data_IF_108685944455
#
_entry.id   IF_108685944455
#
_cell.length_a   1.000
_cell.length_b   1.000
_cell.length_c   1.000
_cell.angle_alpha   90.00
_cell.angle_beta   90.00
_cell.angle_gamma   90.00
#
_symmetry.space_group_name_H-M   'P 1'
#
loop_
_entity.id
_entity.type
_entity.pdbx_description
1 polymer ?
#
# COMPACT_ATOMS: atom_id res chain seq x y z
N UNK A 1 -44.78 7.32 47.01
CA UNK A 1 -43.95 7.18 46.50
C UNK A 1 -44.01 7.49 44.96
N UNK A 2 -43.12 8.50 44.43
CA UNK A 2 -43.47 8.73 43.06
C UNK A 2 -42.30 7.13 42.84
N UNK A 3 -42.95 6.08 41.35
CA UNK A 3 -41.93 5.34 41.20
C UNK A 3 -41.34 6.10 40.48
N UNK A 4 -39.77 5.76 39.85
CA UNK A 4 -38.73 6.44 38.79
C UNK A 4 -39.14 5.31 37.35
N UNK A 5 -40.45 6.18 36.83
CA UNK A 5 -40.59 5.66 35.87
C UNK A 5 -38.92 5.69 34.48
N UNK A 6 -38.32 6.57 34.86
CA UNK A 6 -36.98 7.05 33.95
C UNK A 6 -36.27 5.72 33.50
N UNK A 7 -36.31 5.00 35.16
CA UNK A 7 -35.67 3.46 35.55
C UNK A 7 -34.93 2.96 34.29
N UNK A 8 -36.29 2.48 33.51
CA UNK A 8 -36.69 1.34 32.82
C UNK A 8 -36.02 2.25 31.76
N UNK A 9 -36.34 3.20 30.39
CA UNK A 9 -35.71 3.09 29.71
C UNK A 9 -34.07 3.10 29.89
N UNK A 10 -33.97 3.64 31.12
CA UNK A 10 -32.08 3.77 31.41
C UNK A 10 -31.65 2.51 31.47
N UNK A 11 -32.27 1.77 32.04
CA UNK A 11 -32.15 0.29 32.36
C UNK A 11 -32.27 -0.59 30.96
N UNK A 12 -33.15 -0.46 29.80
CA UNK A 12 -33.34 -0.74 28.61
C UNK A 12 -31.85 -0.38 27.55
N UNK A 13 -31.74 1.12 27.66
CA UNK A 13 -30.31 1.18 26.43
C UNK A 13 -28.90 0.67 27.58
N UNK A 14 -28.77 0.61 29.02
CA UNK A 14 -27.58 0.18 29.20
C UNK A 14 -27.69 -2.03 29.24
N UNK A 15 -28.34 -2.13 28.84
CA UNK A 15 -28.48 -3.45 28.88
C UNK A 15 -28.02 -4.13 26.93
N UNK A 16 -28.91 -2.44 26.66
CA UNK A 16 -28.53 -2.72 24.78
C UNK A 16 -26.95 -2.24 24.51
N UNK A 17 -26.04 -1.29 25.23
CA UNK A 17 -24.79 -1.05 25.44
C UNK A 17 -23.94 -2.64 25.61
N UNK A 18 -24.54 -3.11 26.45
CA UNK A 18 -24.04 -4.42 27.34
C UNK A 18 -23.97 -5.38 26.59
N UNK A 19 -25.16 -5.77 26.08
CA UNK A 19 -24.98 -6.84 24.98
C UNK A 19 -24.04 -6.54 23.24
N UNK A 20 -24.17 -4.85 23.09
CA UNK A 20 -23.09 -4.65 21.89
C UNK A 20 -21.73 -4.95 22.23
N UNK A 21 -21.38 -4.97 24.10
CA UNK A 21 -20.08 -4.93 24.33
C UNK A 21 -19.62 -6.04 24.25
N UNK A 22 -20.45 -6.70 24.83
CA UNK A 22 -20.50 -8.31 24.61
C UNK A 22 -19.88 -8.71 23.59
N UNK A 23 -21.16 -8.64 22.46
CA UNK A 23 -20.83 -8.80 20.83
C UNK A 23 -19.86 -9.21 20.51
N UNK A 24 -19.47 -7.09 20.91
CA UNK A 24 -17.96 -7.20 19.92
C UNK A 24 -16.58 -7.92 20.38
N UNK A 25 -16.68 -8.11 21.79
CA UNK A 25 -15.80 -9.19 22.46
C UNK A 25 -15.81 -10.20 22.21
N UNK A 26 -17.10 -10.86 21.92
CA UNK A 26 -17.07 -12.40 21.42
C UNK A 26 -16.63 -12.28 20.18
N UNK A 27 -16.70 -11.50 19.52
CA UNK A 27 -16.79 -11.33 17.72
C UNK A 27 -14.86 -11.66 18.00
N UNK A 28 -14.62 -10.32 18.37
CA UNK A 28 -12.55 -10.14 18.87
C UNK A 28 -12.30 -11.29 18.96
N UNK A 29 -12.56 -12.04 20.22
CA UNK A 29 -12.06 -12.98 21.03
C UNK A 29 -11.68 -14.49 19.84
N UNK A 30 -13.02 -14.55 19.29
CA UNK A 30 -13.37 -15.74 17.89
C UNK A 30 -12.63 -15.79 17.10
N UNK A 31 -12.08 -14.34 16.79
CA UNK A 31 -11.58 -13.87 15.68
C UNK A 31 -10.96 -14.87 15.17
N UNK A 32 -10.51 -15.60 13.73
CA UNK A 32 -9.91 -16.59 13.56
C UNK A 32 -8.86 -15.65 12.10
N UNK A 33 -7.63 -15.86 12.13
CA UNK A 33 -7.35 -15.28 10.88
C UNK A 33 -7.36 -15.93 9.83
N UNK A 34 -8.06 -15.32 8.49
CA UNK A 34 -8.23 -15.80 7.04
C UNK A 34 -6.66 -16.14 6.44
N UNK A 35 -5.82 -15.56 6.82
CA UNK A 35 -4.03 -15.74 6.65
C UNK A 35 -3.85 -16.91 6.02
N UNK A 36 -3.61 -17.91 4.90
CA UNK A 36 -2.88 -19.26 4.73
C UNK A 36 -1.38 -19.12 5.74
N UNK A 37 -1.49 -20.34 6.20
CA UNK A 37 -0.33 -20.53 6.42
C UNK A 37 0.59 -21.18 5.62
N UNK A 38 1.25 -20.34 5.76
CA UNK A 38 3.08 -21.01 4.86
C UNK A 38 3.31 -22.13 6.01
N UNK A 39 4.17 -23.37 5.46
CA UNK A 39 4.02 -24.46 6.17
C UNK A 39 6.07 -23.89 5.54
N UNK A 40 6.19 -23.51 4.89
CA UNK A 40 7.69 -23.13 4.55
C UNK A 40 8.06 -21.88 4.24
N UNK A 41 9.29 -21.26 4.83
CA UNK A 41 9.37 -19.54 3.89
C UNK A 41 10.29 -20.17 2.98
N UNK A 42 10.03 -19.63 1.78
CA UNK A 42 11.67 -19.30 1.24
C UNK A 42 12.63 -18.02 1.01
N UNK A 43 13.25 -18.47 1.63
CA UNK A 43 14.21 -17.47 1.48
C UNK A 43 15.16 -17.02 0.14
N UNK A 44 15.10 -16.01 -0.51
CA UNK A 44 16.23 -15.71 -1.75
C UNK A 44 16.76 -14.50 -1.35
N UNK A 45 18.21 -15.19 -1.71
CA UNK A 45 19.32 -13.73 -1.52
C UNK A 45 19.45 -12.77 -2.06
N UNK A 46 19.15 -11.75 -1.41
CA UNK A 46 18.86 -10.65 -1.29
C UNK A 46 19.50 -9.69 -1.60
N UNK A 47 20.74 -9.01 -2.85
CA UNK A 47 21.88 -7.80 -1.70
C UNK A 47 21.15 -6.73 -1.51
N UNK A 48 21.36 -6.73 -0.31
CA UNK A 48 20.94 -5.45 0.12
C UNK A 48 21.41 -4.21 0.35
N UNK A 49 22.69 -4.46 -0.33
CA UNK A 49 23.62 -2.72 -0.90
C UNK A 49 22.66 -2.51 -1.95
N UNK A 50 22.46 -3.00 -3.04
CA UNK A 50 21.79 -2.95 -4.30
C UNK A 50 20.52 -2.45 -4.18
N UNK A 51 19.68 -3.22 -3.08
CA UNK A 51 18.20 -2.95 -2.62
C UNK A 51 18.54 -1.61 -2.16
N UNK A 52 19.25 -1.14 -1.41
CA UNK A 52 19.11 0.18 -1.34
C UNK A 52 19.03 1.01 -1.73
N UNK A 53 20.77 1.39 -2.48
CA UNK A 53 20.74 1.51 -3.52
C UNK A 53 19.90 1.89 -4.79
N UNK A 54 19.13 1.13 -4.83
CA UNK A 54 17.85 1.51 -5.67
C UNK A 54 16.55 1.83 -5.45
N UNK A 55 16.66 1.89 -3.66
CA UNK A 55 15.82 2.82 -3.13
C UNK A 55 15.73 4.41 -3.15
N UNK A 56 17.76 4.41 -2.27
CA UNK A 56 18.07 5.68 -2.47
C UNK A 56 17.95 6.58 -3.89
N UNK A 57 18.39 5.81 -5.03
CA UNK A 57 18.11 6.82 -6.59
C UNK A 57 16.63 6.69 -6.82
N UNK A 58 15.69 5.73 -6.15
CA UNK A 58 14.04 5.89 -6.26
C UNK A 58 13.62 7.36 -5.72
N UNK A 59 13.94 7.81 -4.47
CA UNK A 59 13.50 8.84 -3.66
C UNK A 59 13.86 10.03 -4.33
N UNK A 60 15.04 10.07 -4.93
CA UNK A 60 15.35 11.57 -5.66
C UNK A 60 14.56 11.98 -6.96
N UNK A 61 13.64 11.05 -7.26
CA UNK A 61 12.05 11.37 -8.19
C UNK A 61 11.05 12.58 -7.36
N UNK A 62 11.21 13.66 -7.38
CA UNK A 62 10.34 14.43 -6.80
C UNK A 62 8.91 14.26 -7.59
N UNK A 63 7.98 12.95 -7.59
CA UNK A 63 6.89 12.48 -8.06
C UNK A 63 5.90 12.54 -7.35
N UNK A 64 5.40 14.12 -7.07
CA UNK A 64 4.59 14.76 -6.02
C UNK A 64 3.12 14.96 -6.82
N UNK A 65 2.00 14.32 -6.43
CA UNK A 65 0.95 14.58 -6.43
C UNK A 65 0.39 15.78 -5.95
N UNK A 66 -0.45 16.30 -7.10
CA UNK A 66 -1.43 17.34 -6.46
C UNK A 66 -2.75 17.39 -6.77
N UNK A 67 -3.83 17.97 -5.86
CA UNK A 67 -5.13 17.46 -6.79
C UNK A 67 -4.92 18.56 -7.68
N UNK A 68 -5.22 19.51 -8.33
CA UNK A 68 -4.68 20.26 -9.47
C UNK A 68 -3.17 19.90 -10.25
N UNK A 69 -4.13 19.16 -10.99
CA UNK A 69 -3.56 18.10 -11.66
C UNK A 69 -2.47 19.36 -12.77
N UNK A 70 -2.50 20.84 -12.83
CA UNK A 70 -1.70 21.38 -13.57
C UNK A 70 -0.51 21.55 -13.17
N UNK A 71 -0.80 21.24 -11.55
CA UNK A 71 1.13 21.83 -10.80
C UNK A 71 1.58 20.74 -10.33
N UNK A 72 1.34 19.42 -11.36
CA UNK A 72 2.42 18.51 -11.02
C UNK A 72 2.81 18.20 -12.11
N UNK A 73 4.46 18.17 -11.55
CA UNK A 73 5.60 17.94 -12.61
C UNK A 73 5.78 16.57 -12.75
N UNK A 74 5.12 15.90 -14.67
CA UNK A 74 4.80 14.78 -14.88
C UNK A 74 6.42 14.56 -15.73
N UNK A 75 7.30 15.69 -15.69
CA UNK A 75 8.74 15.06 -16.27
C UNK A 75 9.46 14.17 -15.22
N UNK A 76 9.12 14.37 -13.77
CA UNK A 76 9.58 13.20 -12.51
C UNK A 76 8.93 12.16 -12.63
N UNK A 77 8.25 11.80 -12.99
CA UNK A 77 7.62 10.23 -13.32
C UNK A 77 7.71 10.01 -14.39
N UNK A 78 7.88 10.24 -15.42
CA UNK A 78 8.85 9.91 -17.06
C UNK A 78 10.04 9.15 -16.84
N UNK A 79 10.69 10.56 -15.89
CA UNK A 79 12.25 10.04 -15.69
C UNK A 79 12.26 8.93 -14.79
N UNK A 80 11.65 9.02 -13.58
CA UNK A 80 11.10 7.66 -12.60
C UNK A 80 11.11 6.60 -13.29
N UNK A 81 10.67 6.47 -14.13
CA UNK A 81 10.19 5.40 -15.71
C UNK A 81 11.08 4.79 -16.43
N UNK A 82 11.89 6.17 -16.65
CA UNK A 82 13.15 5.27 -17.57
C UNK A 82 14.27 4.71 -16.20
N UNK A 83 14.37 5.40 -14.93
CA UNK A 83 15.06 4.74 -14.23
C UNK A 83 14.79 3.13 -13.73
N UNK A 84 13.49 3.14 -13.20
CA UNK A 84 13.17 1.55 -13.79
C UNK A 84 13.13 0.78 -14.49
N UNK A 85 13.73 1.02 -16.02
CA UNK A 85 13.90 0.59 -16.98
C UNK A 85 15.01 -0.14 -16.74
N UNK A 86 16.17 0.99 -16.61
CA UNK A 86 17.91 1.27 -16.37
C UNK A 86 17.68 0.32 -15.34
N UNK A 87 17.38 0.27 -14.13
CA UNK A 87 17.70 -0.24 -12.68
C UNK A 87 17.18 -1.53 -13.01
N UNK A 88 16.18 -2.26 -13.56
CA UNK A 88 15.92 -3.76 -13.86
C UNK A 88 16.11 -4.17 -15.17
N UNK A 89 16.61 -4.68 -15.95
CA UNK A 89 17.25 -4.59 -17.02
C UNK A 89 16.38 -5.81 -17.71
N UNK A 90 16.32 -7.10 -16.28
CA UNK A 90 15.72 -8.57 -16.68
C UNK A 90 14.04 -8.44 -16.96
N UNK A 91 13.61 -6.94 -15.78
CA UNK A 91 11.90 -6.90 -15.95
C UNK A 91 11.68 -6.38 -17.47
N UNK A 92 12.59 -5.34 -17.88
CA UNK A 92 11.96 -4.72 -19.13
C UNK A 92 12.63 -5.84 -20.49
N UNK A 93 13.33 -6.79 -20.29
CA UNK A 93 13.18 -7.48 -21.64
C UNK A 93 12.81 -8.95 -21.30
N UNK A 94 12.06 -9.02 -20.18
CA UNK A 94 11.34 -10.13 -19.88
C UNK A 94 9.62 -10.03 -19.87
N UNK A 95 9.38 -9.24 -19.90
CA UNK A 95 7.77 -8.60 -19.59
C UNK A 95 7.41 -7.86 -19.93
N UNK A 96 6.03 -7.88 -20.80
CA UNK A 96 5.16 -6.76 -21.72
C UNK A 96 5.31 -5.89 -21.11
N UNK A 97 5.68 -4.48 -21.13
CA UNK A 97 5.46 -3.01 -20.48
C UNK A 97 4.07 -2.61 -21.28
N UNK A 98 3.36 -2.17 -20.82
CA UNK A 98 1.87 -1.38 -21.05
C UNK A 98 2.14 0.22 -20.43
N UNK A 99 2.33 1.26 -21.05
CA UNK A 99 1.60 2.93 -20.62
C UNK A 99 0.24 2.97 -20.13
N UNK A 100 -0.12 3.06 -18.92
CA UNK A 100 -1.54 3.56 -19.01
C UNK A 100 -1.63 4.87 -18.78
N UNK A 101 -3.02 5.29 -19.28
CA UNK A 101 -2.97 6.66 -18.91
C UNK A 101 -1.54 7.42 -19.20
N UNK A 102 -0.58 7.42 -19.55
CA UNK A 102 0.38 8.07 -19.61
C UNK A 102 1.61 8.47 -19.00
N UNK A 103 1.17 7.31 -17.62
CA UNK A 103 2.09 7.55 -16.04
C UNK A 103 1.72 6.19 -15.57
N UNK A 104 0.49 5.56 -15.56
CA UNK A 104 0.69 4.35 -15.14
C UNK A 104 1.52 3.35 -15.93
N UNK A 105 2.03 2.05 -15.41
CA UNK A 105 3.07 1.24 -15.83
C UNK A 105 2.46 -0.06 -15.31
N UNK A 106 1.82 -0.83 -16.67
CA UNK A 106 1.78 -2.32 -16.30
C UNK A 106 2.84 -2.97 -17.09
N UNK A 107 3.22 -4.14 -15.72
CA UNK A 107 4.35 -5.01 -16.35
C UNK A 107 3.62 -6.61 -16.98
N UNK A 108 3.30 -7.28 -17.68
CA UNK A 108 2.31 -8.70 -17.63
C UNK A 108 3.75 -9.40 -18.05
N UNK A 109 3.84 -10.80 -16.87
CA UNK A 109 4.59 -11.92 -16.71
C UNK A 109 3.40 -13.04 -17.29
N UNK A 110 3.80 -13.37 -18.35
CA UNK A 110 2.98 -14.29 -19.08
C UNK A 110 3.44 -16.01 -18.48
N UNK A 111 2.42 -16.51 -17.26
CA UNK A 111 2.39 -17.67 -16.84
C UNK A 111 2.78 -18.62 -17.91
N UNK A 112 2.94 -20.09 -17.21
CA UNK A 112 3.14 -21.37 -17.89
C UNK A 112 2.09 -21.80 -17.90
N UNK A 113 1.02 -21.78 -17.21
CA UNK A 113 -0.36 -22.88 -16.96
C UNK A 113 -1.34 -21.42 -17.57
N UNK A 114 -2.43 -21.15 -18.54
CA UNK A 114 -3.02 -20.26 -18.54
C UNK A 114 -4.49 -20.98 -17.65
N UNK A 115 -4.64 -22.04 -16.96
CA UNK A 115 -5.66 -22.11 -16.57
C UNK A 115 -5.85 -21.54 -14.83
N UNK A 116 -4.26 -20.97 -14.60
CA UNK A 116 -4.43 -20.92 -13.37
C UNK A 116 -4.75 -19.31 -13.21
N UNK A 117 -5.44 -18.72 -12.15
CA UNK A 117 -5.86 -17.21 -12.11
C UNK A 117 -4.30 -16.13 -11.88
N UNK A 118 -3.99 -15.20 -12.07
CA UNK A 118 -3.35 -14.11 -12.26
C UNK A 118 -3.30 -13.64 -11.06
N UNK A 119 -1.84 -13.41 -11.01
CA UNK A 119 -1.18 -13.03 -9.60
C UNK A 119 -1.15 -11.37 -10.00
N UNK A 120 -2.07 -10.23 -9.25
CA UNK A 120 -1.69 -9.52 -9.32
C UNK A 120 -0.86 -8.24 -8.03
N UNK A 121 0.51 -7.90 -8.35
CA UNK A 121 1.27 -6.84 -7.69
C UNK A 121 0.82 -5.16 -7.79
N UNK A 122 0.71 -4.91 -6.93
CA UNK A 122 0.12 -3.13 -7.43
C UNK A 122 1.49 -2.38 -6.13
N UNK A 123 2.03 -1.49 -6.55
CA UNK A 123 2.62 -0.21 -5.99
C UNK A 123 2.47 1.16 -6.49
N UNK A 124 2.20 2.15 -5.57
CA UNK A 124 2.00 3.53 -6.43
C UNK A 124 3.53 3.76 -6.41
N UNK A 125 3.81 5.38 -7.48
CA UNK A 125 4.99 5.79 -7.84
C UNK A 125 4.81 7.24 -7.26
N UNK A 126 3.33 7.64 -7.50
CA UNK A 126 3.62 9.59 -6.34
C UNK A 126 3.29 9.14 -5.27
N UNK A 127 3.79 10.42 -4.81
CA UNK A 127 4.21 10.88 -3.26
C UNK A 127 3.56 12.19 -3.10
N UNK A 128 3.44 12.10 -1.14
CA UNK A 128 2.70 12.87 -0.69
C UNK A 128 3.66 14.44 -1.23
N UNK A 129 3.19 15.65 -0.73
CA UNK A 129 4.43 16.46 -0.35
C UNK A 129 4.97 16.53 0.51
N UNK A 130 6.16 16.97 0.42
CA UNK A 130 7.35 16.98 1.83
C UNK A 130 8.00 18.12 1.67
N UNK A 131 7.01 19.11 3.01
CA UNK A 131 7.87 20.44 2.67
C UNK A 131 8.87 20.32 3.42
N UNK A 132 10.03 21.09 3.66
CA UNK A 132 11.63 20.93 4.23
C UNK A 132 11.30 21.13 5.72
N UNK A 133 10.69 21.41 5.94
CA UNK A 133 10.83 21.66 7.60
C UNK A 133 10.53 20.64 8.68
N UNK A 134 11.11 20.32 9.29
CA UNK A 134 10.93 19.55 10.14
C UNK A 134 11.49 18.33 9.88
N UNK A 135 12.42 17.70 8.64
CA UNK A 135 13.17 16.78 8.29
C UNK A 135 14.19 16.87 8.85
N UNK A 136 15.53 15.88 9.31
CA UNK A 136 16.86 15.80 9.69
C UNK A 136 17.18 15.61 8.31
N UNK A 137 17.05 15.25 7.66
CA UNK A 137 17.89 15.12 6.11
C UNK A 137 16.73 15.63 4.56
N UNK A 138 17.19 16.07 3.57
CA UNK A 138 16.20 16.56 2.70
C UNK A 138 15.54 15.08 2.09
N UNK A 139 13.55 15.41 2.06
CA UNK A 139 13.32 13.43 2.25
C UNK A 139 13.87 13.43 0.69
N UNK A 140 14.08 14.30 0.01
CA UNK A 140 14.68 13.52 -1.32
C UNK A 140 16.01 13.59 -1.75
N UNK A 141 16.30 13.50 -0.64
CA UNK A 141 18.12 13.00 -0.46
C UNK A 141 18.74 11.64 -1.26
N UNK A 142 17.95 10.78 -0.89
CA UNK A 142 17.87 9.33 -0.92
C UNK A 142 18.82 8.83 -0.12
#
# INVERSE_FOLDING_TARGET
VKKRKWLIPVLAVVLVIVVLVASVAIKTLTFTSKQLSVSAKVSYPVNMDQAAGHLSNAIQFKTVFNVDTSKVDYSQFTSFQEYIGKAYPLVSSTLTKQVINGYGLLYTWQGSDSQKKPIFLMAHQDVVPAPPEGWKHDPFAG
#
